data_IF_295494349324
#
_entry.id   IF_295494349324
#
_cell.length_a   1.000
_cell.length_b   1.000
_cell.length_c   1.000
_cell.angle_alpha   90.00
_cell.angle_beta   90.00
_cell.angle_gamma   90.00
#
_symmetry.space_group_name_H-M   'P 1'
#
loop_
_entity.id
_entity.type
_entity.pdbx_description
1 polymer ?
#
# COMPACT_ATOMS: atom_id res chain seq x y z
N UNK A 1 -7.56 1.75 4.47
CA UNK A 1 -6.65 1.81 3.42
C UNK A 1 -6.73 1.25 1.95
N UNK A 2 -6.68 0.16 1.63
CA UNK A 2 -6.85 -0.24 0.06
C UNK A 2 -7.86 0.36 -0.49
N UNK A 3 -9.07 -0.06 0.50
CA UNK A 3 -10.94 0.30 -0.68
C UNK A 3 -10.75 1.79 -0.02
N UNK A 4 -10.43 2.17 0.74
CA UNK A 4 -10.78 3.89 0.76
C UNK A 4 -10.21 4.75 0.07
N UNK A 5 -8.78 4.58 -0.16
CA UNK A 5 -8.20 5.06 -1.08
C UNK A 5 -8.03 5.14 -2.06
N UNK A 6 -8.65 3.81 -3.07
CA UNK A 6 -9.03 3.82 -4.24
C UNK A 6 -10.06 5.00 -4.57
N UNK A 7 -10.53 5.11 -3.79
CA UNK A 7 -11.77 6.40 -4.14
C UNK A 7 -11.25 8.19 -4.64
N UNK A 8 -10.01 8.01 -3.44
CA UNK A 8 -9.78 9.37 -3.02
C UNK A 8 -8.12 9.65 -4.02
N UNK A 9 -7.43 8.90 -3.76
CA UNK A 9 -6.11 8.89 -4.39
C UNK A 9 -5.94 8.24 -5.94
N UNK A 10 -6.50 6.95 -6.39
CA UNK A 10 -6.53 6.24 -7.45
C UNK A 10 -6.29 7.20 -8.98
N UNK A 11 -6.84 8.08 -8.85
CA UNK A 11 -7.03 8.79 -10.10
C UNK A 11 -5.57 9.79 -9.95
N UNK A 12 -5.43 10.52 -8.91
CA UNK A 12 -3.92 10.79 -9.06
C UNK A 12 -2.86 9.89 -8.89
N UNK A 13 -2.74 8.72 -8.71
CA UNK A 13 -1.72 7.79 -9.02
C UNK A 13 -1.91 7.39 -10.65
N UNK A 14 -3.05 7.42 -11.34
CA UNK A 14 -3.06 6.65 -12.79
C UNK A 14 -3.31 8.43 -13.70
N UNK A 15 -2.95 9.31 -13.89
CA UNK A 15 -3.14 10.19 -14.69
C UNK A 15 -2.33 11.29 -13.93
N UNK A 16 -1.97 11.56 -13.06
CA UNK A 16 -1.06 12.64 -12.34
C UNK A 16 0.47 12.40 -12.47
N UNK A 17 1.58 13.10 -11.82
CA UNK A 17 2.55 13.01 -12.42
C UNK A 17 3.25 11.74 -12.14
N UNK A 18 4.41 10.81 -13.48
CA UNK A 18 5.20 9.30 -12.67
C UNK A 18 6.13 9.99 -11.99
N UNK A 19 5.98 9.88 -11.08
CA UNK A 19 7.40 10.25 -9.83
C UNK A 19 6.84 9.29 -8.90
N UNK A 20 6.29 8.22 -8.26
CA UNK A 20 5.75 7.78 -7.79
C UNK A 20 5.70 6.10 -7.75
N UNK A 21 6.48 5.24 -7.06
CA UNK A 21 6.52 3.84 -6.49
C UNK A 21 5.52 3.29 -5.93
N UNK A 22 4.46 2.66 -6.60
CA UNK A 22 3.48 2.42 -5.31
C UNK A 22 3.82 0.98 -4.98
N UNK A 23 3.61 0.90 -3.43
CA UNK A 23 4.01 -0.85 -2.78
C UNK A 23 2.76 -1.20 -2.13
N UNK A 24 2.49 -2.38 -2.50
CA UNK A 24 1.59 -3.48 -2.22
C UNK A 24 1.86 -4.15 -1.03
N UNK A 25 1.66 -4.19 -0.04
CA UNK A 25 2.27 -4.97 0.92
C UNK A 25 0.77 -6.09 1.61
N UNK A 26 1.45 -7.87 1.14
CA UNK A 26 0.28 -8.34 1.31
C UNK A 26 0.34 -9.28 2.01
N UNK A 27 -0.43 -10.50 2.71
CA UNK A 27 0.32 -11.50 3.24
C UNK A 27 -0.69 -13.03 2.21
N UNK A 28 0.77 -13.91 1.96
CA UNK A 28 0.45 -15.24 1.33
C UNK A 28 -1.01 -15.96 2.13
N UNK A 29 -0.80 -16.26 2.77
CA UNK A 29 -2.12 -16.72 3.57
C UNK A 29 -3.12 -15.71 4.69
N UNK A 30 -3.96 -15.66 4.52
CA UNK A 30 -4.80 -14.84 5.40
C UNK A 30 -5.70 -16.02 5.45
N UNK A 31 -6.20 -16.05 7.06
CA UNK A 31 -7.63 -16.90 7.43
C UNK A 31 -8.74 -16.11 7.13
N UNK A 32 -9.47 -17.11 6.31
CA UNK A 32 -11.00 -16.50 5.59
C UNK A 32 -11.97 -16.78 7.40
N UNK A 33 -11.63 -15.95 7.98
CA UNK A 33 -12.68 -15.75 9.06
C UNK A 33 -13.90 -15.06 9.36
N UNK A 34 -13.96 -14.14 8.33
CA UNK A 34 -15.40 -13.13 7.69
C UNK A 34 -16.18 -13.88 6.48
N UNK A 35 -17.05 -14.28 6.81
CA UNK A 35 -18.28 -14.31 5.11
C UNK A 35 -18.86 -13.50 4.91
N UNK A 36 -18.94 -13.08 3.77
CA UNK A 36 -20.33 -12.13 3.26
C UNK A 36 -21.78 -12.75 3.39
N UNK A 37 -22.41 -12.57 4.18
CA UNK A 37 -23.87 -13.38 4.40
C UNK A 37 -24.61 -13.26 3.23
N UNK A 38 -24.97 -14.18 2.97
CA UNK A 38 -25.95 -14.30 1.29
C UNK A 38 -27.28 -13.22 1.97
N UNK A 39 -27.65 -13.28 3.39
CA UNK A 39 -29.19 -12.35 3.48
C UNK A 39 -29.03 -11.37 3.50
N UNK A 40 -28.05 -10.56 3.26
CA UNK A 40 -28.18 -8.91 3.12
C UNK A 40 -27.51 -9.08 1.51
N UNK A 41 -27.25 -9.59 0.66
CA UNK A 41 -26.93 -9.91 -0.46
C UNK A 41 -27.76 -10.56 -1.24
N UNK A 42 -28.60 -11.30 -0.90
CA UNK A 42 -29.84 -11.41 -1.58
C UNK A 42 -30.56 -10.19 -1.92
N UNK A 43 -31.00 -9.25 -1.00
CA UNK A 43 -31.65 -7.71 -1.33
C UNK A 43 -31.13 -6.86 -2.53
N UNK A 44 -29.76 -7.10 -3.04
CA UNK A 44 -29.44 -6.37 -4.08
C UNK A 44 -28.74 -7.15 -5.31
N UNK A 45 -29.87 -7.24 -6.37
CA UNK A 45 -29.46 -8.05 -7.08
C UNK A 45 -27.63 -7.65 -8.33
N UNK A 46 -27.38 -6.75 -7.65
CA UNK A 46 -25.92 -6.22 -8.62
C UNK A 46 -24.40 -6.58 -7.41
N UNK A 47 -24.89 -7.31 -6.19
CA UNK A 47 -23.36 -7.67 -5.53
C UNK A 47 -23.84 -9.42 -5.30
N UNK A 48 -24.78 -9.82 -5.90
CA UNK A 48 -24.58 -11.42 -6.41
C UNK A 48 -23.26 -12.02 -6.31
N UNK A 49 -22.48 -11.35 -6.83
CA UNK A 49 -21.09 -11.84 -7.61
C UNK A 49 -20.34 -12.25 -6.30
N UNK A 50 -20.59 -11.07 -5.08
CA UNK A 50 -19.84 -11.39 -3.92
C UNK A 50 -20.69 -12.44 -2.29
N UNK A 51 -21.54 -13.11 -3.41
CA UNK A 51 -22.06 -13.93 -2.17
C UNK A 51 -21.68 -15.47 -1.89
N UNK A 52 -21.40 -15.44 -0.51
CA UNK A 52 -20.34 -16.68 -0.05
C UNK A 52 -18.93 -16.28 -0.04
N UNK A 53 -18.52 -15.26 -0.85
CA UNK A 53 -16.95 -14.97 -0.84
C UNK A 53 -16.66 -14.29 0.44
N UNK A 54 -15.28 -14.40 0.87
CA UNK A 54 -15.01 -13.85 2.34
C UNK A 54 -14.60 -12.54 1.88
N UNK A 55 -14.29 -12.04 2.84
CA UNK A 55 -13.79 -10.31 3.25
C UNK A 55 -12.42 -10.43 3.00
N UNK A 56 -11.80 -11.49 2.59
CA UNK A 56 -9.89 -11.66 2.28
C UNK A 56 -10.07 -11.60 0.97
N UNK A 57 -10.75 -12.87 0.25
CA UNK A 57 -10.95 -12.35 -1.54
C UNK A 57 -11.67 -10.95 -2.26
N UNK A 58 -12.48 -10.67 -1.53
CA UNK A 58 -12.81 -9.32 -1.79
C UNK A 58 -11.52 -8.57 -2.15
N UNK A 59 -10.69 -8.17 -1.23
CA UNK A 59 -9.81 -7.24 -1.13
C UNK A 59 -8.28 -7.63 -1.95
N UNK A 60 -8.30 -9.31 -1.85
CA UNK A 60 -7.21 -9.62 -3.06
C UNK A 60 -7.79 -8.71 -4.52
N UNK A 61 -8.83 -9.23 -4.59
CA UNK A 61 -9.79 -9.26 -6.09
C UNK A 61 -9.51 -7.41 -6.37
N UNK A 62 -10.12 -6.67 -5.23
CA UNK A 62 -9.65 -4.93 -5.71
C UNK A 62 -8.34 -4.71 -5.30
N UNK A 63 -7.16 -4.98 -5.01
CA UNK A 63 -5.70 -5.64 -4.95
C UNK A 63 -5.53 -5.55 -6.97
N UNK A 64 -6.22 -7.15 -7.21
CA UNK A 64 -5.43 -7.28 -8.23
C UNK A 64 -6.40 -6.28 -9.34
N UNK A 65 -7.27 -5.42 -9.38
CA UNK A 65 -7.99 -5.02 -9.87
C UNK A 65 -6.67 -3.52 -10.22
N UNK A 66 -6.83 -2.86 -9.16
CA UNK A 66 -5.89 -1.60 -8.73
C UNK A 66 -4.24 -2.29 -9.49
N UNK A 67 -3.55 -3.28 -9.12
CA UNK A 67 -2.40 -3.69 -10.08
C UNK A 67 -2.82 -3.63 -11.54
N UNK A 68 -4.08 -4.08 -12.09
CA UNK A 68 -3.93 -4.38 -13.30
C UNK A 68 -4.29 -2.81 -14.41
N UNK A 69 -4.96 -1.96 -13.35
CA UNK A 69 -4.89 -0.71 -14.43
C UNK A 69 -3.86 -0.01 -13.95
N UNK A 70 -2.31 0.29 -12.73
CA UNK A 70 -1.75 0.37 -12.95
C UNK A 70 -0.93 0.25 -14.00
N UNK A 71 -0.71 -1.29 -14.36
CA UNK A 71 -0.37 -1.78 -15.65
C UNK A 71 -0.77 -1.23 -16.42
N UNK A 72 -1.54 -1.21 -17.01
CA UNK A 72 -2.43 -0.51 -17.92
C UNK A 72 -2.40 1.27 -18.13
N UNK A 73 -1.77 1.73 -17.53
CA UNK A 73 -1.57 2.94 -17.18
C UNK A 73 0.40 2.83 -17.21
N UNK A 74 0.98 1.96 -17.24
CA UNK A 74 2.52 2.04 -17.40
C UNK A 74 2.05 2.93 -16.26
N UNK A 75 2.22 2.43 -14.95
CA UNK A 75 2.65 3.29 -13.67
C UNK A 75 3.30 2.23 -12.80
N UNK A 76 4.68 2.45 -12.54
CA UNK A 76 5.50 1.59 -11.56
C UNK A 76 5.08 0.79 -10.32
N UNK A 77 4.82 -0.10 -10.10
CA UNK A 77 4.31 -0.70 -8.65
C UNK A 77 5.10 -2.07 -8.41
N UNK A 78 5.06 -2.31 -7.00
CA UNK A 78 5.92 -3.96 -6.40
C UNK A 78 4.77 -3.84 -5.81
N UNK A 79 5.25 -5.49 -5.33
CA UNK A 79 4.32 -6.70 -4.54
C UNK A 79 4.93 -7.18 -3.74
N UNK A 80 4.97 -7.03 -2.13
CA UNK A 80 5.31 -7.16 -1.16
C UNK A 80 4.90 -8.42 -0.25
N UNK A 81 4.93 -9.51 -0.35
CA UNK A 81 4.22 -10.74 0.22
C UNK A 81 4.68 -11.09 1.65
N UNK A 82 4.32 -10.93 2.47
CA UNK A 82 4.85 -11.22 4.05
C UNK A 82 3.97 -12.79 3.99
N UNK A 83 4.63 -13.62 4.65
CA UNK A 83 4.74 -15.26 5.20
C UNK A 83 3.57 -15.19 5.79
N UNK A 84 3.64 -14.43 6.80
CA UNK A 84 2.35 -14.49 7.92
C UNK A 84 2.54 -12.66 8.35
N UNK A 85 1.29 -12.52 9.28
CA UNK A 85 1.85 -11.13 10.37
C UNK A 85 1.76 -11.28 11.33
N UNK A 86 3.57 -11.16 11.76
CA UNK A 86 3.63 -11.31 12.97
C UNK A 86 4.95 -10.32 13.05
N UNK A 87 5.19 -10.18 14.57
CA UNK A 87 6.32 -8.91 14.98
C UNK A 87 7.67 -9.53 14.16
N UNK A 88 8.15 -10.63 13.82
CA UNK A 88 9.08 -10.93 13.29
C UNK A 88 9.07 -10.16 11.78
N UNK A 89 8.32 -11.09 10.74
CA UNK A 89 8.11 -10.17 9.02
C UNK A 89 7.53 -9.20 9.28
N UNK A 90 6.81 -8.18 10.20
CA UNK A 90 6.89 -6.75 10.37
C UNK A 90 8.00 -6.07 10.55
N UNK A 91 8.72 -6.36 11.60
CA UNK A 91 10.17 -6.03 12.16
C UNK A 91 11.22 -6.34 10.24
N UNK A 92 11.30 -7.12 9.77
CA UNK A 92 12.22 -7.67 8.83
C UNK A 92 11.40 -6.36 7.59
N UNK A 93 9.99 -5.76 7.49
CA UNK A 93 9.64 -5.11 6.39
C UNK A 93 10.23 -3.68 6.80
N UNK A 94 10.08 -3.51 8.69
CA UNK A 94 10.71 -1.88 8.82
C UNK A 94 11.90 -1.78 8.39
N UNK A 95 13.39 -2.90 8.59
CA UNK A 95 14.10 -3.09 8.28
C UNK A 95 14.48 -2.67 6.93
N UNK A 96 13.85 -3.27 5.63
CA UNK A 96 13.86 -3.21 4.41
C UNK A 96 13.78 -2.09 4.32
N UNK A 97 12.53 -1.44 4.41
CA UNK A 97 12.05 0.21 4.13
C UNK A 97 13.52 1.14 4.75
N UNK A 98 13.57 0.68 5.99
CA UNK A 98 15.07 1.79 6.70
C UNK A 98 16.79 1.41 5.30
N UNK A 99 16.70 0.46 5.25
CA UNK A 99 17.84 -0.19 4.37
C UNK A 99 17.65 1.04 2.86
N UNK A 100 16.66 0.40 2.27
CA UNK A 100 16.39 1.17 1.24
C UNK A 100 16.46 2.20 0.89
N UNK A 101 15.89 3.35 1.98
CA UNK A 101 15.97 4.70 2.26
C UNK A 101 17.63 4.92 2.32
N UNK A 102 18.14 4.45 3.40
CA UNK A 102 19.79 4.85 3.23
C UNK A 102 20.17 4.61 2.24
N UNK A 103 20.25 3.54 1.58
CA UNK A 103 20.70 3.32 0.10
C UNK A 103 20.35 4.08 -1.34
N UNK A 104 19.17 4.51 -1.50
CA UNK A 104 18.61 5.52 -1.92
C UNK A 104 18.98 7.12 -2.07
N UNK A 105 19.48 7.22 -0.75
CA UNK A 105 20.15 8.77 0.29
C UNK A 105 21.80 8.44 -0.51
N UNK A 106 22.34 7.81 -0.22
CA UNK A 106 23.35 7.03 -0.83
C UNK A 106 23.75 7.01 -2.44
N UNK A 107 23.06 6.88 -3.13
CA UNK A 107 22.66 6.79 -4.53
C UNK A 107 22.51 8.45 -4.92
N UNK A 108 22.01 9.17 -4.27
CA UNK A 108 21.76 10.15 -4.63
C UNK A 108 22.50 11.33 -4.05
N UNK A 109 23.73 11.21 -3.85
CA UNK A 109 24.81 11.45 -2.93
C UNK A 109 23.95 12.04 -1.47
N UNK A 110 23.36 11.55 -1.03
CA UNK A 110 22.85 12.82 0.24
C UNK A 110 23.38 11.90 1.31
N UNK A 111 23.43 12.34 2.72
CA UNK A 111 23.55 12.38 3.75
C UNK A 111 22.56 11.57 4.05
N UNK A 112 22.20 10.12 4.09
CA UNK A 112 20.64 10.15 5.34
C UNK A 112 20.46 9.84 6.57
N UNK A 113 21.83 10.37 7.81
CA UNK A 113 21.83 10.38 8.84
C UNK A 113 21.84 12.35 9.47
N UNK A 114 21.84 12.98 8.57
CA UNK A 114 21.95 14.26 9.08
C UNK A 114 20.03 15.13 8.65
N UNK A 115 19.99 15.93 8.98
CA UNK A 115 18.76 16.60 8.92
C UNK A 115 19.18 18.25 8.71
N UNK A 116 20.18 19.09 8.51
CA UNK A 116 20.25 20.05 8.17
C UNK A 116 19.46 21.26 7.82
N UNK A 117 18.04 20.86 7.28
CA UNK A 117 17.28 21.59 7.44
C UNK A 117 16.14 21.83 8.32
N UNK A 118 16.05 21.15 9.51
CA UNK A 118 15.55 20.55 10.82
C UNK A 118 16.42 21.79 11.63
N UNK A 119 17.76 21.34 11.55
CA UNK A 119 18.54 22.15 12.69
C UNK A 119 18.93 23.67 12.18
N UNK A 120 18.90 24.16 10.72
CA UNK A 120 18.33 24.88 10.73
C UNK A 120 17.19 25.99 10.94
N UNK A 121 16.38 25.05 10.99
CA UNK A 121 14.62 25.47 11.80
C UNK A 121 14.85 25.99 13.27
N UNK A 122 15.64 25.34 13.89
CA UNK A 122 15.92 25.30 15.47
C UNK A 122 16.50 26.33 15.88
N UNK A 123 17.33 26.65 15.06
CA UNK A 123 18.57 27.78 15.14
C UNK A 123 18.09 28.75 14.84
N UNK A 124 16.86 29.00 14.38
CA UNK A 124 16.14 30.46 14.50
C UNK A 124 15.16 30.78 15.56
N UNK A 125 16.39 31.95 16.72
CA UNK A 125 15.25 32.32 17.82
C UNK A 125 14.33 33.27 17.67
N UNK A 126 13.22 33.05 18.26
CA UNK A 126 12.29 34.14 18.34
C UNK A 126 12.68 35.01 18.91
N UNK A 127 13.20 36.37 18.20
CA UNK A 127 13.34 37.83 18.75
C UNK A 127 11.48 37.93 19.10
#
# INVERSE_FOLDING_TARGET
>A
MGATDQHSLLQLFLEGPKDKLITFVTLKKQKDKIKISSSLISKIKKLSFLKKKSLNKLLDFEMDKVCKMLKDYKRPFRIITLKKCDEFEIGCLMMNFMLETITLAYLNNLNPFDQPAIDKGKSINLK
#
